data_IF_039549403116
#
_entry.id   IF_039549403116
#
_cell.length_a   1.000
_cell.length_b   1.000
_cell.length_c   1.000
_cell.angle_alpha   90.00
_cell.angle_beta   90.00
_cell.angle_gamma   90.00
#
_symmetry.space_group_name_H-M   'P 1'
#
loop_
_entity.id
_entity.type
_entity.pdbx_description
1 polymer ?
#
# COMPACT_ATOMS: atom_id res chain seq x y z
N UNK A 1 30.72 32.14 90.79
CA UNK A 1 30.93 32.79 89.41
C UNK A 1 31.13 31.78 88.22
N UNK A 2 30.18 31.43 87.83
CA UNK A 2 29.98 30.54 86.16
C UNK A 2 29.68 31.25 84.88
N UNK A 3 31.09 31.29 84.22
CA UNK A 3 30.80 32.12 82.68
C UNK A 3 30.48 31.14 81.79
N UNK A 4 29.23 31.60 81.04
CA UNK A 4 28.87 30.53 80.09
C UNK A 4 29.26 31.08 78.47
N UNK A 5 29.64 30.41 78.05
CA UNK A 5 30.76 30.09 76.50
C UNK A 5 29.90 30.41 75.85
N UNK A 6 29.38 31.48 74.58
CA UNK A 6 28.88 30.75 73.39
C UNK A 6 28.87 29.75 72.74
N UNK A 7 27.41 28.83 72.33
CA UNK A 7 27.35 28.08 71.46
C UNK A 7 27.30 28.76 70.21
N UNK A 8 28.49 28.41 69.35
CA UNK A 8 28.18 28.77 67.84
C UNK A 8 27.93 26.80 67.00
N UNK A 9 26.44 27.65 66.23
CA UNK A 9 25.68 26.73 65.67
C UNK A 9 26.00 26.78 64.45
N UNK A 10 26.92 25.98 63.74
CA UNK A 10 27.63 26.11 61.96
C UNK A 10 26.27 25.65 61.50
N UNK A 11 25.74 26.26 60.38
CA UNK A 11 24.69 25.69 59.61
C UNK A 11 25.60 25.32 58.05
N UNK A 12 25.50 24.17 57.89
CA UNK A 12 26.19 22.89 56.86
C UNK A 12 25.06 23.35 55.97
N UNK A 13 25.57 24.25 54.59
CA UNK A 13 24.52 24.78 53.78
C UNK A 13 24.83 23.35 52.97
N UNK A 14 23.36 22.30 52.62
CA UNK A 14 23.64 21.31 51.30
C UNK A 14 23.22 21.78 49.88
N UNK A 15 24.41 21.89 49.19
CA UNK A 15 23.87 22.56 47.88
C UNK A 15 23.52 21.10 47.28
N UNK A 16 22.21 20.89 47.11
CA UNK A 16 21.48 20.13 45.69
C UNK A 16 22.04 19.94 44.69
N UNK A 17 22.94 19.80 44.00
CA UNK A 17 23.55 19.96 42.52
C UNK A 17 22.37 19.06 41.76
N UNK A 18 21.22 19.19 40.95
CA UNK A 18 20.13 18.84 40.42
C UNK A 18 21.15 18.34 39.29
N UNK A 19 21.80 16.98 38.66
CA UNK A 19 21.95 16.66 37.90
C UNK A 19 20.85 17.07 36.41
N UNK A 20 21.70 17.38 35.55
CA UNK A 20 20.55 17.40 34.13
C UNK A 20 20.15 16.00 34.00
N UNK A 21 19.25 15.33 33.75
CA UNK A 21 18.50 14.18 33.22
C UNK A 21 19.08 14.23 31.96
N UNK A 22 20.36 13.19 31.78
CA UNK A 22 20.40 13.19 30.68
C UNK A 22 19.46 12.67 29.73
N UNK A 23 18.83 13.86 28.92
CA UNK A 23 17.49 13.15 27.35
C UNK A 23 17.99 11.76 26.63
N UNK A 24 17.17 11.10 27.39
CA UNK A 24 17.22 9.67 26.41
C UNK A 24 17.21 9.98 24.88
N UNK A 25 17.82 9.86 24.52
CA UNK A 25 17.83 10.02 23.13
C UNK A 25 16.79 8.77 22.19
N UNK A 26 15.21 9.48 21.96
CA UNK A 26 14.50 8.31 21.64
C UNK A 26 15.48 7.77 20.34
N UNK A 27 14.78 6.28 20.83
CA UNK A 27 15.66 5.43 19.60
C UNK A 27 14.98 5.71 18.44
N UNK A 28 15.86 6.21 17.34
CA UNK A 28 15.31 6.00 15.79
C UNK A 28 14.44 5.26 15.23
N UNK A 29 12.86 5.44 15.04
CA UNK A 29 12.03 4.62 14.57
C UNK A 29 12.55 4.48 13.29
N UNK A 30 12.47 2.68 13.43
CA UNK A 30 12.89 1.99 11.33
C UNK A 30 12.05 1.42 11.48
N UNK A 31 11.78 1.93 9.97
CA UNK A 31 10.58 1.51 8.41
C UNK A 31 11.14 0.49 8.20
N UNK A 32 10.77 -0.82 8.24
CA UNK A 32 11.37 -1.89 7.28
C UNK A 32 10.42 -2.28 6.27
N UNK A 33 10.53 -2.43 5.13
CA UNK A 33 9.46 -2.69 4.42
C UNK A 33 10.49 -3.82 3.24
N UNK A 34 9.95 -4.58 1.93
CA UNK A 34 10.45 -5.34 1.25
C UNK A 34 11.30 -4.58 0.09
N UNK A 35 11.81 -5.68 -0.65
CA UNK A 35 12.43 -5.09 -2.04
C UNK A 35 11.10 -5.42 -3.11
N UNK A 36 12.02 -4.77 -4.44
CA UNK A 36 10.60 -4.75 -5.40
C UNK A 36 11.18 -6.62 -5.73
N UNK A 37 10.27 -7.42 -6.34
CA UNK A 37 10.20 -8.46 -7.04
C UNK A 37 11.47 -8.88 -8.26
N UNK A 38 11.50 -8.07 -9.20
CA UNK A 38 12.42 -7.74 -10.15
C UNK A 38 13.20 -6.04 -10.36
N UNK A 39 14.10 -6.01 -10.86
CA UNK A 39 14.82 -4.71 -11.55
C UNK A 39 13.67 -3.67 -12.22
N UNK A 40 12.36 -4.67 -13.05
CA UNK A 40 11.23 -3.95 -13.63
C UNK A 40 10.34 -3.53 -12.97
N UNK A 41 10.07 -3.94 -11.78
CA UNK A 41 9.28 -3.44 -10.30
C UNK A 41 9.30 -2.31 -9.59
N UNK A 42 8.80 -1.02 -10.68
CA UNK A 42 8.53 -0.05 -9.83
C UNK A 42 6.98 0.23 -9.32
N UNK A 43 6.06 -0.64 -8.53
CA UNK A 43 4.86 -0.70 -8.61
C UNK A 43 4.41 -0.23 -6.94
N UNK A 44 5.71 0.01 -6.37
CA UNK A 44 5.89 0.87 -5.01
C UNK A 44 6.61 1.78 -4.48
N UNK A 45 6.98 2.41 -5.49
CA UNK A 45 7.50 3.48 -5.83
C UNK A 45 6.37 4.51 -4.70
N UNK A 46 5.56 4.59 -5.79
CA UNK A 46 4.52 5.58 -4.94
C UNK A 46 3.93 5.61 -3.58
N UNK A 47 3.96 4.37 -3.33
CA UNK A 47 3.43 4.13 -1.94
C UNK A 47 4.31 4.20 -0.96
N UNK A 48 5.95 3.88 -1.19
CA UNK A 48 6.92 4.62 -0.29
C UNK A 48 7.28 5.86 -0.10
N UNK A 49 6.47 6.57 -1.02
CA UNK A 49 6.90 7.99 -1.44
C UNK A 49 5.63 8.67 -0.32
N UNK A 50 4.53 8.03 -0.28
CA UNK A 50 3.63 8.62 0.72
C UNK A 50 3.91 8.31 1.94
N UNK A 51 4.62 6.89 2.93
CA UNK A 51 4.90 6.74 3.92
C UNK A 51 6.48 7.86 4.12
N UNK A 52 7.37 8.13 3.52
CA UNK A 52 8.64 8.49 3.68
C UNK A 52 8.05 10.35 3.52
N UNK A 53 6.94 10.99 3.10
CA UNK A 53 6.98 12.13 3.54
C UNK A 53 6.02 11.84 4.54
N UNK A 54 5.12 11.18 4.97
CA UNK A 54 4.27 10.87 6.37
C UNK A 54 5.11 11.37 6.94
N UNK A 55 6.31 10.65 7.07
CA UNK A 55 7.33 10.61 8.13
C UNK A 55 8.18 12.03 8.58
N UNK A 56 8.23 12.46 7.22
CA UNK A 56 9.16 14.15 7.09
C UNK A 56 8.32 14.88 8.01
N UNK A 57 7.18 15.15 7.53
CA UNK A 57 6.17 16.14 7.85
C UNK A 57 5.93 16.01 9.78
N UNK A 58 5.95 14.71 10.16
CA UNK A 58 6.32 14.33 11.27
C UNK A 58 7.68 14.58 12.19
N UNK A 59 8.70 14.44 11.60
CA UNK A 59 10.21 14.96 12.19
C UNK A 59 10.07 15.66 13.14
N UNK A 60 9.50 16.87 13.32
CA UNK A 60 9.30 18.26 14.73
C UNK A 60 8.71 17.24 15.80
N UNK A 61 8.01 16.52 15.76
CA UNK A 61 7.27 16.25 17.05
C UNK A 61 8.38 14.97 17.28
N UNK A 62 8.58 13.77 16.19
CA UNK A 62 8.60 12.93 16.55
C UNK A 62 9.89 12.28 16.30
N UNK A 63 10.95 13.02 15.95
CA UNK A 63 12.67 13.10 15.79
C UNK A 63 12.53 12.14 14.73
N UNK A 64 14.10 12.09 14.64
CA UNK A 64 15.05 11.30 13.54
C UNK A 64 14.27 9.55 12.82
N UNK A 65 14.15 9.11 11.62
CA UNK A 65 13.35 8.24 11.29
C UNK A 65 14.35 7.40 10.13
N UNK A 66 14.31 6.25 10.24
CA UNK A 66 14.75 5.56 8.87
C UNK A 66 13.98 4.60 8.45
N UNK A 67 14.11 4.77 6.67
CA UNK A 67 13.64 3.87 6.15
C UNK A 67 14.72 2.41 5.65
N UNK A 68 14.24 1.57 5.47
CA UNK A 68 15.14 0.41 5.44
C UNK A 68 14.51 -0.72 4.22
N UNK A 69 15.40 -1.53 3.52
CA UNK A 69 15.20 -1.90 2.11
C UNK A 69 15.37 -3.53 2.72
N UNK A 70 14.43 -4.61 2.74
CA UNK A 70 14.92 -5.76 3.54
C UNK A 70 14.99 -6.31 1.95
N UNK A 71 14.75 -8.11 1.84
CA UNK A 71 14.61 -8.79 0.78
C UNK A 71 13.52 -8.73 -0.47
N UNK A 72 13.51 -9.26 -1.61
CA UNK A 72 12.61 -9.11 -1.68
C UNK A 72 11.41 -10.55 -0.98
N UNK A 73 10.23 -9.91 -1.15
CA UNK A 73 9.57 -11.02 -0.79
C UNK A 73 7.63 -10.94 -1.17
N UNK A 74 7.29 -12.18 -1.62
CA UNK A 74 5.90 -12.05 -1.92
C UNK A 74 5.00 -11.41 -1.00
N UNK A 75 3.81 -11.42 -1.25
CA UNK A 75 2.54 -10.62 -0.17
C UNK A 75 2.10 -11.92 0.99
N UNK A 76 2.17 -13.09 0.59
CA UNK A 76 2.27 -13.96 1.44
C UNK A 76 2.98 -14.11 2.68
N UNK A 77 4.65 -14.17 2.25
CA UNK A 77 5.90 -13.96 2.97
C UNK A 77 6.04 -12.76 4.06
N UNK A 78 5.91 -11.43 3.48
CA UNK A 78 5.21 -10.21 4.21
C UNK A 78 4.14 -10.40 4.93
N UNK A 79 3.23 -10.73 5.25
CA UNK A 79 2.30 -11.30 6.03
C UNK A 79 2.69 -11.96 6.93
N UNK A 80 3.39 -13.08 7.15
CA UNK A 80 3.70 -13.81 7.68
C UNK A 80 4.81 -13.32 8.45
N UNK A 81 6.14 -12.52 7.59
CA UNK A 81 7.12 -12.22 8.55
C UNK A 81 6.74 -10.56 9.55
N UNK A 82 5.23 -9.70 9.05
CA UNK A 82 5.10 -9.10 10.30
C UNK A 82 3.92 -9.26 11.40
N UNK A 83 3.44 -10.76 11.43
CA UNK A 83 2.06 -11.29 12.30
C UNK A 83 2.94 -11.86 12.99
N UNK A 84 4.50 -12.86 12.57
CA UNK A 84 5.38 -12.93 13.70
C UNK A 84 6.31 -12.57 14.64
N UNK A 85 6.27 -11.22 13.64
CA UNK A 85 7.24 -9.66 14.89
C UNK A 85 8.90 -10.55 14.16
N UNK A 86 9.46 -10.88 12.91
CA UNK A 86 10.42 -11.27 12.74
C UNK A 86 12.02 -10.80 12.91
N UNK A 87 11.37 -9.42 12.63
CA UNK A 87 11.89 -8.16 12.20
C UNK A 87 12.80 -8.06 11.14
N UNK A 88 12.25 -8.62 9.91
CA UNK A 88 12.61 -8.48 8.47
C UNK A 88 11.48 -7.37 8.17
N UNK A 89 10.48 -6.90 8.49
CA UNK A 89 9.65 -6.27 8.10
C UNK A 89 9.39 -5.41 9.38
N UNK A 90 8.95 -3.82 10.02
CA UNK A 90 7.96 -3.29 10.41
C UNK A 90 7.00 -2.82 9.45
N UNK A 91 6.49 -2.92 8.41
CA UNK A 91 5.44 -2.12 7.62
C UNK A 91 5.38 -2.98 6.81
N UNK A 92 3.37 -3.32 5.62
CA UNK A 92 3.52 -3.56 4.88
C UNK A 92 2.61 -2.79 3.95
N UNK A 93 2.74 -3.30 2.81
CA UNK A 93 1.53 -2.08 1.75
C UNK A 93 0.84 -3.48 1.29
N UNK A 94 -0.73 -3.36 1.78
CA UNK A 94 -1.25 -4.53 1.35
C UNK A 94 -2.74 -3.96 1.09
N UNK A 95 -3.94 -4.42 0.26
CA UNK A 95 -5.49 -4.33 0.62
C UNK A 95 -5.32 -5.60 2.25
N UNK A 96 -6.74 -4.91 2.21
CA UNK A 96 -7.49 -5.45 4.02
C UNK A 96 -7.93 -6.73 3.67
N UNK A 97 -8.02 -7.61 4.71
CA UNK A 97 -8.98 -8.65 5.18
C UNK A 97 -9.12 -8.83 6.87
N UNK A 98 -9.62 -9.71 6.62
CA UNK A 98 -10.29 -10.32 7.92
C UNK A 98 -9.20 -10.66 9.19
N UNK A 99 -8.66 -11.13 8.25
CA UNK A 99 -7.15 -11.53 9.00
C UNK A 99 -6.02 -10.61 9.57
N UNK A 100 -6.04 -9.76 8.50
CA UNK A 100 -5.17 -8.66 8.67
C UNK A 100 -5.65 -7.55 9.62
N UNK A 101 -6.48 -7.50 9.46
CA UNK A 101 -7.52 -6.86 10.25
C UNK A 101 -7.53 -7.03 12.07
N UNK A 102 -7.02 -8.80 12.42
CA UNK A 102 -7.53 -9.64 13.57
C UNK A 102 -6.35 -9.31 14.23
N UNK A 103 -5.12 -9.36 13.28
CA UNK A 103 -3.95 -9.92 13.47
C UNK A 103 -2.72 -8.53 13.25
N UNK A 104 -2.54 -7.46 12.68
CA UNK A 104 -2.19 -6.57 12.37
C UNK A 104 -2.77 -4.84 12.58
N UNK A 105 -2.11 -4.41 12.69
CA UNK A 105 -2.39 -2.66 13.29
C UNK A 105 -2.02 -2.03 11.64
N UNK A 106 -3.69 -1.65 11.16
CA UNK A 106 -3.71 -1.01 9.81
C UNK A 106 -3.75 1.06 10.03
N UNK A 107 -3.18 1.69 8.85
CA UNK A 107 -3.57 2.41 9.08
C UNK A 107 -4.85 2.82 8.42
N UNK A 108 -5.82 2.78 8.63
CA UNK A 108 -7.70 3.22 7.72
C UNK A 108 -7.24 4.46 6.84
N UNK A 109 -6.22 4.25 6.44
CA UNK A 109 -6.58 5.55 5.03
C UNK A 109 -5.69 4.70 3.62
N UNK A 110 -6.82 4.57 2.76
CA UNK A 110 -6.42 3.79 1.52
C UNK A 110 -5.50 4.91 0.63
N UNK A 111 -3.93 4.32 0.40
CA UNK A 111 -2.56 5.30 0.43
C UNK A 111 -2.56 5.45 -1.27
N UNK A 112 -3.32 4.92 -1.98
CA UNK A 112 -3.60 4.74 -3.58
C UNK A 112 -5.12 5.89 -3.76
N UNK A 113 -5.87 5.91 -2.61
CA UNK A 113 -7.50 6.39 -2.75
C UNK A 113 -8.20 5.24 -3.51
N UNK A 114 -7.63 3.97 -3.72
CA UNK A 114 -8.71 3.10 -4.10
C UNK A 114 -8.49 2.90 -5.53
N UNK A 115 -7.38 3.51 -6.55
CA UNK A 115 -7.27 3.96 -7.20
C UNK A 115 -6.64 2.41 -8.31
N UNK A 116 -6.42 1.43 -7.22
CA UNK A 116 -5.50 0.19 -7.49
C UNK A 116 -7.17 -0.75 -7.36
N UNK A 117 -8.20 -0.37 -7.29
CA UNK A 117 -9.49 -1.17 -7.16
C UNK A 117 -10.03 -0.63 -8.55
N UNK A 118 -9.36 0.13 -9.59
CA UNK A 118 -10.06 0.34 -10.42
C UNK A 118 -8.87 -0.52 -11.69
N UNK A 119 -9.39 -2.06 -12.39
CA UNK A 119 -8.83 -2.57 -12.74
C UNK A 119 -8.67 -2.67 -14.43
N UNK A 120 -7.57 -2.75 -15.15
CA UNK A 120 -7.63 -2.68 -16.49
C UNK A 120 -7.12 -4.13 -17.34
N UNK A 121 -7.20 -4.73 -18.46
CA UNK A 121 -6.74 -6.19 -18.59
C UNK A 121 -5.21 -5.73 -19.67
N UNK A 122 -4.73 -6.84 -18.66
CA UNK A 122 -3.24 -6.90 -20.21
C UNK A 122 -3.73 -8.43 -20.70
N UNK A 123 -4.26 -8.30 -22.23
CA UNK A 123 -4.67 -8.86 -22.99
C UNK A 123 -3.60 -9.43 -24.35
N UNK A 124 -3.44 -10.69 -25.35
CA UNK A 124 -3.23 -10.64 -26.53
C UNK A 124 -3.73 -9.67 -27.31
N UNK A 125 -2.58 -9.08 -27.81
CA UNK A 125 -3.12 -7.79 -28.74
C UNK A 125 -3.97 -8.31 -30.19
N UNK A 126 -4.47 -9.69 -30.36
CA UNK A 126 -4.75 -10.34 -31.90
C UNK A 126 -6.65 -10.47 -30.83
N UNK A 127 -6.07 -10.29 -29.41
CA UNK A 127 -7.32 -10.56 -28.90
C UNK A 127 -8.32 -9.31 -28.23
N UNK A 128 -8.46 -8.10 -28.88
CA UNK A 128 -8.80 -6.89 -28.23
C UNK A 128 -10.52 -7.10 -29.08
N UNK A 129 -10.72 -7.69 -30.31
CA UNK A 129 -12.39 -7.63 -31.23
C UNK A 129 -12.84 -8.31 -29.99
N UNK A 130 -12.67 -9.07 -29.20
CA UNK A 130 -13.04 -10.49 -28.70
C UNK A 130 -13.23 -9.19 -27.47
N UNK A 131 -13.08 -9.15 -27.02
CA UNK A 131 -13.38 -7.77 -25.78
C UNK A 131 -13.82 -7.14 -26.33
N UNK A 132 -13.86 -6.20 -27.20
CA UNK A 132 -14.84 -5.10 -27.98
C UNK A 132 -16.57 -5.23 -27.61
N UNK A 133 -16.70 -7.11 -27.64
CA UNK A 133 -17.97 -7.64 -27.69
C UNK A 133 -18.75 -7.70 -26.12
N UNK A 134 -17.54 -7.95 -25.51
CA UNK A 134 -17.57 -8.19 -24.31
C UNK A 134 -18.85 -6.91 -23.54
N UNK A 135 -19.99 -7.08 -22.93
CA UNK A 135 -21.24 -6.46 -22.39
C UNK A 135 -21.71 -6.71 -21.02
N UNK A 136 -21.52 -7.96 -20.14
CA UNK A 136 -21.83 -8.27 -19.31
C UNK A 136 -21.19 -9.22 -18.57
N UNK A 137 -21.13 -9.00 -17.05
CA UNK A 137 -20.26 -9.86 -16.15
C UNK A 137 -20.58 -11.86 -16.87
N UNK A 138 -21.76 -11.93 -17.19
CA UNK A 138 -21.78 -13.28 -17.58
C UNK A 138 -21.03 -13.92 -18.77
N UNK A 139 -20.74 -12.49 -19.80
CA UNK A 139 -19.87 -12.63 -21.08
C UNK A 139 -18.12 -12.65 -20.21
N UNK A 140 -17.64 -11.92 -19.16
CA UNK A 140 -16.72 -12.35 -18.49
C UNK A 140 -16.08 -13.33 -17.72
N UNK A 141 -17.41 -13.78 -17.17
CA UNK A 141 -17.27 -15.31 -16.80
C UNK A 141 -16.93 -16.62 -17.25
N UNK A 142 -16.87 -16.26 -18.96
CA UNK A 142 -16.53 -17.49 -19.74
C UNK A 142 -14.85 -17.09 -20.21
N UNK A 143 -13.98 -16.17 -19.61
CA UNK A 143 -12.46 -16.15 -19.61
C UNK A 143 -11.86 -16.30 -18.28
N UNK A 144 -10.65 -16.36 -18.50
CA UNK A 144 -9.97 -17.30 -17.79
C UNK A 144 -8.91 -15.85 -16.88
N UNK A 145 -8.93 -15.68 -16.19
CA UNK A 145 -8.18 -14.78 -15.70
C UNK A 145 -6.86 -14.96 -14.86
N UNK A 146 -5.44 -14.32 -15.04
CA UNK A 146 -4.35 -14.37 -14.69
C UNK A 146 -4.18 -13.86 -13.59
N UNK A 147 -3.71 -14.19 -12.59
CA UNK A 147 -3.11 -13.83 -11.38
C UNK A 147 -1.66 -14.11 -10.73
N UNK A 148 -1.06 -13.50 -9.67
CA UNK A 148 -0.31 -14.13 -8.70
C UNK A 148 -0.76 -14.94 -7.68
N UNK A 149 0.06 -16.05 -7.57
CA UNK A 149 -0.29 -16.72 -6.78
C UNK A 149 -0.12 -16.57 -5.08
N UNK A 150 -1.24 -16.16 -4.29
CA UNK A 150 -1.27 -15.26 -3.37
C UNK A 150 -2.16 -14.22 -2.98
N UNK A 151 -1.87 -13.40 -3.93
CA UNK A 151 -2.53 -12.18 -4.44
C UNK A 151 -3.69 -12.40 -3.88
N UNK A 152 -3.97 -11.23 -3.03
CA UNK A 152 -5.49 -11.07 -2.25
C UNK A 152 -6.87 -11.15 -3.34
N UNK A 153 -6.30 -10.08 -4.81
CA UNK A 153 -7.43 -10.58 -5.83
C UNK A 153 -8.33 -12.05 -6.36
N UNK A 154 -6.93 -13.23 -6.00
CA UNK A 154 -7.23 -14.66 -6.08
C UNK A 154 -9.09 -14.83 -5.83
N UNK A 155 -8.67 -14.40 -4.40
CA UNK A 155 -10.22 -14.74 -3.74
C UNK A 155 -11.04 -13.92 -4.19
N UNK A 156 -11.13 -12.69 -4.23
CA UNK A 156 -11.96 -11.88 -4.37
C UNK A 156 -13.02 -12.36 -5.48
N UNK A 157 -11.53 -12.73 -7.12
CA UNK A 157 -12.06 -13.07 -8.09
C UNK A 157 -13.07 -14.72 -8.26
N UNK A 158 -12.58 -15.54 -7.06
CA UNK A 158 -13.01 -16.50 -6.92
C UNK A 158 -14.54 -16.76 -6.29
N UNK A 159 -14.79 -15.86 -5.33
CA UNK A 159 -15.73 -15.46 -4.49
C UNK A 159 -16.60 -14.89 -5.44
N UNK A 160 -16.57 -14.13 -6.27
CA UNK A 160 -16.91 -13.54 -7.33
C UNK A 160 -17.65 -14.41 -8.83
N UNK A 161 -17.37 -15.76 -8.54
CA UNK A 161 -17.32 -17.03 -9.38
C UNK A 161 -16.74 -17.16 -11.03
N UNK A 162 -15.28 -16.05 -10.59
CA UNK A 162 -14.38 -16.41 -11.81
C UNK A 162 -13.33 -17.21 -11.89
N UNK A 163 -12.84 -17.74 -13.27
CA UNK A 163 -12.28 -18.75 -13.30
C UNK A 163 -10.97 -18.34 -13.63
N UNK A 164 -9.71 -18.24 -12.46
CA UNK A 164 -8.59 -17.82 -11.93
C UNK A 164 -7.42 -18.85 -12.23
N UNK A 165 -6.91 -18.39 -12.70
CA UNK A 165 -5.15 -19.35 -13.29
C UNK A 165 -4.20 -18.39 -12.49
N UNK A 166 -3.54 -19.05 -11.65
CA UNK A 166 -2.36 -18.41 -11.13
C UNK A 166 -0.72 -19.22 -11.43
N UNK A 167 0.17 -18.01 -11.17
CA UNK A 167 1.39 -18.18 -11.43
C UNK A 167 2.36 -17.61 -10.00
N UNK A 168 3.51 -18.48 -9.92
CA UNK A 168 4.19 -18.15 -8.30
C UNK A 168 5.20 -17.24 -9.01
N UNK A 169 5.62 -16.62 -10.54
CA UNK A 169 6.82 -16.16 -10.96
C UNK A 169 5.73 -15.20 -11.50
N UNK A 170 6.17 -13.84 -10.90
CA UNK A 170 5.41 -12.45 -11.19
C UNK A 170 6.00 -12.03 -12.56
N UNK A 171 7.27 -12.35 -13.41
CA UNK A 171 7.74 -12.05 -14.54
C UNK A 171 6.90 -13.12 -15.59
N UNK A 172 7.05 -14.35 -15.36
CA UNK A 172 6.30 -15.63 -16.04
C UNK A 172 5.10 -15.58 -16.29
N UNK A 173 4.00 -14.61 -15.42
CA UNK A 173 2.51 -14.15 -16.15
C UNK A 173 2.30 -13.37 -17.18
N UNK A 174 3.43 -12.63 -17.46
CA UNK A 174 3.50 -12.03 -18.77
C UNK A 174 3.50 -13.07 -19.79
N UNK A 175 4.16 -13.71 -19.79
CA UNK A 175 4.84 -14.83 -20.79
C UNK A 175 3.55 -15.52 -20.73
N UNK A 176 3.30 -16.35 -19.16
CA UNK A 176 1.60 -16.65 -19.63
C UNK A 176 0.69 -16.54 -20.30
N UNK A 177 0.37 -15.26 -20.34
CA UNK A 177 -0.65 -14.36 -21.31
C UNK A 177 -0.18 -14.86 -22.54
N UNK A 178 1.11 -14.63 -23.55
CA UNK A 178 1.09 -14.81 -24.27
C UNK A 178 0.93 -16.01 -24.92
N UNK A 179 1.39 -16.85 -24.17
CA UNK A 179 1.48 -18.37 -24.31
C UNK A 179 -0.33 -18.97 -24.17
N UNK A 180 -1.21 -18.46 -23.87
CA UNK A 180 -2.50 -18.63 -23.72
C UNK A 180 -2.88 -19.27 -22.58
N UNK A 181 -1.99 -19.17 -21.59
CA UNK A 181 -2.41 -19.79 -20.32
C UNK A 181 -3.29 -19.42 -19.64
N UNK A 182 -3.87 -18.05 -19.91
CA UNK A 182 -5.18 -17.84 -19.68
C UNK A 182 -5.84 -17.12 -20.42
N UNK A 183 -6.82 -16.25 -20.32
CA UNK A 183 -7.38 -15.12 -21.16
C UNK A 183 -6.90 -13.81 -21.18
N UNK A 184 -6.42 -13.27 -20.29
CA UNK A 184 -6.36 -11.74 -19.51
C UNK A 184 -5.85 -12.26 -18.07
N UNK A 185 -4.82 -11.01 -18.24
CA UNK A 185 -4.28 -10.72 -16.95
C UNK A 185 -4.76 -9.08 -16.41
N UNK A 186 -5.10 -9.81 -15.10
CA UNK A 186 -5.45 -8.22 -14.61
C UNK A 186 -5.06 -7.62 -13.82
N UNK A 187 -4.85 -6.57 -14.01
CA UNK A 187 -3.73 -5.56 -13.23
C UNK A 187 -4.36 -3.99 -13.03
N UNK A 188 -4.13 -3.60 -11.45
CA UNK A 188 -4.57 -2.28 -11.01
C UNK A 188 -4.37 -0.86 -12.11
N UNK A 189 -5.22 -0.08 -12.49
CA UNK A 189 -4.42 1.62 -13.35
C UNK A 189 -3.18 2.11 -12.72
N UNK A 190 -2.71 1.80 -11.40
CA UNK A 190 -1.65 1.91 -10.69
C UNK A 190 -0.35 1.85 -11.53
N UNK A 191 -0.57 0.44 -12.03
CA UNK A 191 0.77 -0.42 -12.21
C UNK A 191 0.77 -0.79 -13.96
N UNK A 192 -0.05 -1.04 -15.15
CA UNK A 192 -0.84 -1.66 -15.78
C UNK A 192 0.41 -0.94 -17.01
N UNK A 193 0.46 0.36 -17.01
CA UNK A 193 1.01 1.03 -18.04
C UNK A 193 2.50 1.16 -17.99
N UNK A 194 3.23 1.04 -16.52
CA UNK A 194 4.89 0.83 -16.55
C UNK A 194 5.00 -0.79 -16.67
N UNK A 195 4.20 -1.27 -16.52
CA UNK A 195 4.25 -2.84 -16.79
C UNK A 195 4.35 -3.30 -18.12
N UNK A 196 3.40 -2.58 -18.77
CA UNK A 196 3.20 -2.81 -20.17
C UNK A 196 4.71 -1.87 -20.83
N UNK A 197 4.80 -0.99 -20.60
CA UNK A 197 6.16 -0.14 -21.58
C UNK A 197 7.22 -0.77 -21.05
N UNK A 198 7.83 -1.28 -19.71
CA UNK A 198 8.67 -2.19 -19.78
C UNK A 198 8.61 -3.39 -20.57
N UNK A 199 8.04 -3.98 -21.02
CA UNK A 199 7.92 -5.40 -21.61
C UNK A 199 7.44 -5.16 -23.09
N UNK A 200 6.90 -4.32 -23.22
CA UNK A 200 6.12 -4.17 -24.72
C UNK A 200 7.36 -4.52 -26.05
N UNK A 201 8.13 -4.44 -25.56
CA UNK A 201 9.70 -4.70 -26.56
C UNK A 201 9.65 -6.29 -26.72
N UNK A 202 9.91 -6.96 -25.52
CA UNK A 202 10.63 -8.04 -25.26
C UNK A 202 9.04 -9.04 -25.77
N UNK A 203 7.64 -8.74 -25.53
CA UNK A 203 6.74 -9.21 -25.69
C UNK A 203 5.33 -8.36 -26.80
N UNK A 204 5.86 -8.26 -28.06
CA UNK A 204 5.18 -7.12 -28.78
C UNK A 204 3.71 -7.91 -28.77
N UNK A 205 3.73 -9.31 -28.58
CA UNK A 205 2.22 -9.36 -28.33
C UNK A 205 1.01 -8.88 -27.51
N UNK A 206 1.89 -8.41 -26.33
CA UNK A 206 0.94 -7.53 -24.98
C UNK A 206 0.54 -6.33 -25.74
N UNK A 207 -0.92 -6.53 -25.16
CA UNK A 207 -1.81 -4.88 -24.99
C UNK A 207 -2.35 -4.76 -23.93
N UNK A 208 -2.50 -3.57 -23.51
CA UNK A 208 -3.35 -3.25 -22.53
C UNK A 208 -5.07 -2.96 -23.30
N UNK A 209 -5.64 -3.86 -22.74
CA UNK A 209 -7.35 -3.98 -23.01
C UNK A 209 -7.98 -2.25 -23.02
N UNK A 210 -8.76 -2.20 -24.15
CA UNK A 210 -9.05 -0.42 -24.57
C UNK A 210 -9.93 0.01 -24.16
N UNK A 211 -11.26 -1.03 -23.78
CA UNK A 211 -12.93 -0.36 -23.46
C UNK A 211 -13.21 -1.14 -22.44
N UNK A 212 -12.61 -1.81 -21.27
CA UNK A 212 -13.14 -2.45 -19.95
C UNK A 212 -12.36 -1.49 -19.14
N UNK A 213 -13.44 -1.57 -18.42
CA UNK A 213 -12.98 -1.09 -16.72
C UNK A 213 -13.37 -1.85 -15.46
N UNK A 214 -12.22 -2.57 -14.77
CA UNK A 214 -13.19 -3.69 -13.71
C UNK A 214 -13.06 -3.17 -12.53
N UNK A 215 -13.69 -3.11 -11.66
CA UNK A 215 -13.75 -2.45 -10.46
C UNK A 215 -13.93 -3.35 -9.13
N UNK A 216 -13.69 -3.56 -8.09
CA UNK A 216 -13.85 -3.76 -7.19
C UNK A 216 -13.26 -3.09 -5.69
N UNK A 217 -14.11 -2.66 -4.81
CA UNK A 217 -13.11 -2.32 -3.42
C UNK A 217 -11.64 -2.61 -3.17
N UNK A 218 -10.72 -1.72 -3.26
CA UNK A 218 -9.61 -2.59 -2.80
C UNK A 218 -8.58 -1.65 -2.24
N UNK A 219 -9.43 -1.22 -0.70
CA UNK A 219 -8.47 0.19 -0.28
C UNK A 219 -6.81 -0.99 0.20
N UNK A 220 -6.55 0.13 -0.32
CA UNK A 220 -4.49 -0.21 -0.03
C UNK A 220 -4.22 0.45 1.47
N UNK A 221 -3.57 -0.47 2.65
CA UNK A 221 -3.29 0.31 3.58
C UNK A 221 -1.71 -0.41 4.30
N UNK A 222 -1.25 0.83 4.88
CA UNK A 222 -0.33 0.24 5.73
C UNK A 222 -0.44 -0.32 7.02
N UNK A 223 0.31 -1.76 6.93
CA UNK A 223 0.03 -2.95 8.01
C UNK A 223 1.47 -2.17 8.99
N UNK A 224 1.22 -2.45 10.09
CA UNK A 224 2.22 -2.75 11.10
C UNK A 224 2.08 -3.80 12.28
N UNK A 225 3.34 -4.38 13.08
CA UNK A 225 2.65 -5.23 13.92
C UNK A 225 2.02 -5.23 15.19
N UNK A 226 1.47 -6.15 15.30
CA UNK A 226 0.76 -5.92 16.68
C UNK A 226 1.51 -5.78 18.30
N UNK A 227 2.23 -5.19 18.05
CA UNK A 227 3.18 -4.92 18.94
C UNK A 227 3.08 -3.84 19.50
N UNK A 228 3.97 -3.19 20.64
CA UNK A 228 4.13 -1.85 21.31
C UNK A 228 5.22 -1.22 20.15
N UNK A 229 5.87 -1.23 19.33
CA UNK A 229 6.61 -0.82 18.44
C UNK A 229 6.15 -0.10 17.32
N UNK A 230 5.10 -1.36 16.67
CA UNK A 230 4.33 -1.21 15.40
C UNK A 230 3.22 -0.42 15.85
N UNK A 231 2.47 -0.61 16.85
CA UNK A 231 1.32 0.59 17.67
C UNK A 231 2.17 2.42 17.40
N UNK A 232 3.42 2.13 17.23
CA UNK A 232 4.16 3.54 17.76
C UNK A 232 4.12 4.35 16.10
N UNK A 233 5.09 3.29 15.53
CA UNK A 233 5.18 2.96 14.02
C UNK A 233 3.90 4.08 13.07
N UNK A 234 2.66 3.22 13.56
CA UNK A 234 1.31 3.55 12.78
C UNK A 234 1.06 4.32 13.42
N UNK A 235 1.53 5.15 14.37
CA UNK A 235 0.64 6.03 14.75
C UNK A 235 1.13 7.65 14.32
N UNK A 236 3.00 7.27 14.22
CA UNK A 236 3.32 8.41 13.28
C UNK A 236 2.91 8.78 11.96
N UNK A 237 3.15 7.50 11.12
CA UNK A 237 2.99 7.27 9.65
C UNK A 237 1.31 7.74 9.54
N UNK A 238 0.50 7.41 10.59
CA UNK A 238 -1.22 8.00 10.63
C UNK A 238 -0.98 9.33 10.69
N UNK A 239 -1.10 10.26 11.73
CA UNK A 239 -0.19 11.35 11.70
C UNK A 239 -0.01 12.19 10.66
N UNK A 240 1.09 11.72 9.97
CA UNK A 240 1.67 12.55 9.26
C UNK A 240 0.77 12.35 7.45
N UNK A 241 0.28 11.02 7.65
CA UNK A 241 -0.98 11.13 6.55
C UNK A 241 -2.43 12.10 6.89
N UNK A 242 -2.29 12.46 8.23
CA UNK A 242 -3.45 13.12 8.01
C UNK A 242 -2.99 14.37 7.99
N UNK A 243 -1.92 15.09 8.12
CA UNK A 243 -1.15 16.33 8.19
C UNK A 243 -1.40 16.46 6.67
N UNK A 244 -0.69 15.62 5.94
CA UNK A 244 -0.68 15.40 4.31
C UNK A 244 -2.15 15.69 3.95
N UNK A 245 -3.12 15.13 3.92
CA UNK A 245 -4.14 15.05 3.43
C UNK A 245 -4.73 16.50 4.22
N UNK A 246 -5.11 16.95 5.01
CA UNK A 246 -5.43 18.02 5.66
C UNK A 246 -4.62 19.77 4.81
N UNK A 247 -3.12 19.48 4.34
CA UNK A 247 -2.43 20.33 3.68
C UNK A 247 -2.74 20.25 2.15
N UNK A 248 -3.18 19.26 1.32
CA UNK A 248 -3.31 18.89 0.09
C UNK A 248 -1.47 18.72 -0.36
N UNK A 249 -0.70 17.95 0.45
CA UNK A 249 0.17 16.99 0.12
C UNK A 249 0.21 15.76 -0.82
N UNK A 250 -0.93 15.33 0.43
CA UNK A 250 -1.26 13.76 -0.36
C UNK A 250 -1.72 13.70 -1.68
N UNK A 251 -2.31 14.72 -2.14
CA UNK A 251 -3.31 14.63 -3.15
C UNK A 251 -1.96 15.46 -4.62
N UNK A 252 -1.49 16.11 -4.24
CA UNK A 252 0.14 16.43 -4.97
C UNK A 252 0.83 15.30 -5.52
N UNK A 253 0.96 14.66 -4.05
CA UNK A 253 1.99 13.44 -4.35
C UNK A 253 1.20 12.36 -5.47
N UNK A 254 -0.23 12.24 -5.21
CA UNK A 254 -1.16 11.63 -5.59
C UNK A 254 -1.04 11.85 -7.29
N UNK A 255 -1.10 12.76 -7.71
CA UNK A 255 -1.47 13.94 -8.77
C UNK A 255 0.03 13.75 -9.54
N UNK A 256 1.05 13.88 -9.06
CA UNK A 256 2.31 13.27 -9.66
C UNK A 256 2.67 12.30 -10.25
N UNK A 257 1.62 10.80 -9.41
CA UNK A 257 2.04 9.66 -10.13
C UNK A 257 1.03 8.97 -10.66
N UNK A 258 -0.51 9.48 -10.66
CA UNK A 258 -1.10 8.98 -11.31
C UNK A 258 -1.93 9.48 -12.22
N UNK A 259 -1.57 10.83 -12.10
CA UNK A 259 -2.60 11.72 -12.78
C UNK A 259 -2.40 11.36 -14.77
N UNK A 260 -0.77 11.06 -14.97
CA UNK A 260 -0.31 10.54 -16.54
C UNK A 260 -1.30 9.32 -16.94
N UNK A 261 -1.66 8.70 -15.74
CA UNK A 261 -1.70 6.61 -16.20
C UNK A 261 -3.39 7.13 -16.30
N UNK A 262 -3.92 7.88 -15.24
CA UNK A 262 -5.25 8.02 -15.40
C UNK A 262 -5.78 8.38 -16.60
N UNK A 263 -4.88 9.57 -17.32
CA UNK A 263 -5.72 10.11 -18.89
C UNK A 263 -5.13 8.77 -19.73
N UNK A 264 -4.08 8.53 -19.86
CA UNK A 264 -3.40 7.40 -20.92
C UNK A 264 -4.59 6.21 -20.63
N UNK A 265 -4.91 5.77 -19.69
CA UNK A 265 -5.77 4.50 -19.76
C UNK A 265 -7.30 5.27 -19.93
N UNK A 266 -7.80 6.58 -20.05
CA UNK A 266 -8.82 7.00 -20.64
C UNK A 266 -9.76 6.46 -19.16
N UNK A 267 -9.67 6.08 -17.93
CA UNK A 267 -10.42 5.66 -16.99
C UNK A 267 -12.12 6.19 -17.28
N UNK A 268 -12.50 7.17 -17.41
CA UNK A 268 -13.54 7.44 -17.41
C UNK A 268 -14.64 6.98 -18.96
N UNK A 269 -13.60 6.61 -20.15
CA UNK A 269 -14.35 6.49 -20.71
C UNK A 269 -14.90 4.82 -21.09
N UNK A 270 -14.13 4.14 -20.11
CA UNK A 270 -14.30 2.88 -20.37
C UNK A 270 -15.45 2.29 -19.90
N UNK A 271 -16.11 1.32 -20.02
CA UNK A 271 -17.36 0.36 -19.30
C UNK A 271 -16.94 -0.20 -18.10
N UNK A 272 -17.47 0.18 -17.22
CA UNK A 272 -17.03 -0.46 -15.99
C UNK A 272 -17.78 -1.38 -15.70
N UNK A 273 -17.10 -2.62 -15.15
CA UNK A 273 -17.74 -4.00 -14.35
C UNK A 273 -17.46 -3.54 -13.45
N UNK A 274 -18.43 -4.14 -12.10
CA UNK A 274 -18.51 -3.75 -10.85
C UNK A 274 -18.31 -5.38 -10.20
N UNK A 275 -17.55 -5.82 -9.14
CA UNK A 275 -18.26 -6.93 -8.20
C UNK A 275 -17.85 -6.72 -7.21
N UNK A 276 -18.32 -6.79 -5.84
CA UNK A 276 -17.98 -6.63 -4.45
C UNK A 276 -16.26 -7.76 -3.87
N UNK A 277 -15.94 -7.06 -3.08
CA UNK A 277 -14.76 -7.21 -2.05
C UNK A 277 -15.35 -7.77 -0.73
N UNK A 278 -15.18 -8.99 -0.33
CA UNK A 278 -16.12 -9.76 0.82
C UNK A 278 -14.74 -9.91 1.92
N UNK A 279 -13.54 -9.30 1.68
CA UNK A 279 -12.58 -8.72 2.40
C UNK A 279 -12.70 -7.73 3.17
N UNK A 280 -13.66 -6.38 2.46
CA UNK A 280 -13.71 -5.34 2.89
C UNK A 280 -15.34 -5.20 3.79
N UNK A 281 -13.76 -4.90 5.43
CA UNK A 281 -15.05 -4.76 6.16
C UNK A 281 -15.31 -3.26 6.61
N UNK A 282 -16.41 -3.42 8.12
CA UNK A 282 -17.28 -1.80 8.70
C UNK A 282 -16.22 -0.69 8.85
N UNK A 283 -14.99 -0.83 9.28
CA UNK A 283 -13.69 0.14 9.33
C UNK A 283 -13.78 0.75 8.00
N UNK A 284 -13.83 0.41 7.05
CA UNK A 284 -13.44 1.00 5.85
C UNK A 284 -14.17 2.06 5.95
N UNK A 285 -13.04 3.04 5.38
CA UNK A 285 -13.98 4.68 5.95
C UNK A 285 -14.35 5.02 4.24
N UNK A 286 -15.37 4.44 3.91
CA UNK A 286 -16.19 4.90 2.55
C UNK A 286 -16.97 6.26 2.94
N UNK A 287 -17.12 6.79 4.25
CA UNK A 287 -17.70 7.97 3.99
C UNK A 287 -16.91 9.34 4.04
N UNK A 288 -15.96 8.96 3.83
CA UNK A 288 -14.97 10.25 3.88
C UNK A 288 -14.51 10.62 1.91
N UNK A 289 -14.82 11.27 1.47
CA UNK A 289 -14.93 10.81 -0.05
C UNK A 289 -13.48 11.50 -0.36
N UNK A 290 -13.07 12.13 0.36
CA UNK A 290 -11.31 12.54 -0.51
C UNK A 290 -10.75 11.30 -0.16
N UNK A 291 -11.07 10.51 0.57
CA UNK A 291 -10.07 9.32 -0.13
C UNK A 291 -10.21 8.42 -0.90
N UNK A 292 -11.16 8.80 -1.62
CA UNK A 292 -11.68 7.55 -2.31
C UNK A 292 -12.00 8.45 -3.96
N UNK A 293 -10.84 7.71 -4.65
CA UNK A 293 -10.87 8.05 -6.45
C UNK A 293 -12.06 7.71 -6.97
N UNK A 294 -12.69 8.81 -7.76
CA UNK A 294 -13.90 8.35 -8.79
C UNK A 294 -13.31 8.83 -10.37
N UNK A 295 -13.21 8.06 -11.05
CA UNK A 295 -13.17 8.37 -12.23
C UNK A 295 -13.84 9.16 -13.14
N UNK A 296 -15.75 9.20 -12.95
CA UNK A 296 -16.06 10.36 -12.94
C UNK A 296 -15.96 11.63 -12.43
N UNK A 297 -15.32 12.23 -12.17
CA UNK A 297 -15.51 13.62 -10.89
C UNK A 297 -13.74 13.81 -11.63
N UNK A 298 -13.19 13.07 -11.88
CA UNK A 298 -11.60 13.17 -11.66
C UNK A 298 -11.25 14.59 -12.79
N UNK A 299 -10.72 15.27 -12.49
CA UNK A 299 -10.24 16.62 -13.47
C UNK A 299 -9.09 16.65 -14.24
#
# INVERSE_FOLDING_TARGET
MHRAGPLVLLFTLVVLSALPAAGATAAVMTYIHHAPESSLDVRYEYHWEILRTALEVTTPKWGPYRMVVSEPMTEQRQAYELKNHTGKLTVMYVSTTPDFEKNLIPIHIPVDKNLGGYCVFLIRKDDQRRFDSLRTLNDLHKLSFGLGLGWIDVDILKASGFRVVTGSDYEGLFAMLVQKRFDLFLRAATEVLDEYDNRKEALPALHIEDSILFYYPLPMYFWFPKTAEGRRLAARAEEGMRMMIADGTYDRIFDRYQRHKIERLRLKRRRIFRIPNPNVGPETPFADKRLWFDPSTYK
#
